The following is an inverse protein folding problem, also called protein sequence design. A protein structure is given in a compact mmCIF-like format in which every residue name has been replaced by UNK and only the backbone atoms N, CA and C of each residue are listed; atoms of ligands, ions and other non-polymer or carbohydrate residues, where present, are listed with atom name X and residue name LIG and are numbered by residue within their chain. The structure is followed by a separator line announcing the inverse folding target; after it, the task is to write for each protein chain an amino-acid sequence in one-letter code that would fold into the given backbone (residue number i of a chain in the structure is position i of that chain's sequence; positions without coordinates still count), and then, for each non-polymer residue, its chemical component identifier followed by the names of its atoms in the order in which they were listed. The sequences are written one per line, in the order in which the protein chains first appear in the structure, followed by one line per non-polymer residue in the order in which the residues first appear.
data_IF_534439132771
#
_entry.id   IF_534439132771
#
_cell.length_a   1.000
_cell.length_b   1.000
_cell.length_c   1.000
_cell.angle_alpha   90.00
_cell.angle_beta   90.00
_cell.angle_gamma   90.00
#
_symmetry.space_group_name_H-M   'P 1'
#
loop_
_entity.id
_entity.type
_entity.pdbx_description
1 polymer ?
#
# COMPACT_ATOMS: atom_id res chain seq x y z
N UNK A 1 35.95 99.25 70.84
CA UNK A 1 35.79 97.96 70.39
C UNK A 1 35.15 97.75 69.31
N UNK A 2 35.73 97.74 68.24
CA UNK A 2 36.87 96.86 67.99
C UNK A 2 36.44 95.54 66.99
N UNK A 3 36.52 95.56 65.56
CA UNK A 3 37.91 94.90 65.10
C UNK A 3 37.06 93.14 64.56
N UNK A 4 37.31 92.78 63.41
CA UNK A 4 38.08 93.03 62.00
C UNK A 4 37.44 92.25 61.22
N UNK A 5 37.93 92.21 59.95
CA UNK A 5 37.32 91.59 58.67
C UNK A 5 38.25 90.32 58.39
N UNK A 6 38.17 89.84 57.50
CA UNK A 6 39.25 88.03 57.35
C UNK A 6 38.43 86.96 56.74
N UNK A 7 38.11 86.62 55.66
CA UNK A 7 38.65 86.28 54.48
C UNK A 7 39.07 84.47 55.32
N UNK A 8 38.63 83.30 54.35
CA UNK A 8 38.91 82.64 52.91
C UNK A 8 37.66 81.44 52.88
N UNK A 9 37.56 80.94 51.56
CA UNK A 9 37.15 80.56 50.53
C UNK A 9 37.15 79.49 50.03
N UNK A 10 35.87 79.78 48.94
CA UNK A 10 35.58 78.52 47.84
C UNK A 10 34.46 77.65 48.57
N UNK A 11 33.61 76.92 47.55
CA UNK A 11 33.25 76.69 46.16
C UNK A 11 32.13 77.10 45.56
N UNK A 12 32.10 76.81 44.23
CA UNK A 12 30.47 77.37 43.58
C UNK A 12 29.38 75.87 43.53
N UNK A 13 28.37 75.90 43.20
CA UNK A 13 27.41 75.17 42.50
C UNK A 13 26.11 76.08 41.67
N UNK A 14 26.23 75.92 40.52
CA UNK A 14 25.16 76.17 39.98
C UNK A 14 23.76 75.87 40.01
N UNK A 15 22.48 76.04 39.83
CA UNK A 15 21.38 75.81 39.60
C UNK A 15 20.77 76.89 38.55
N UNK A 16 20.49 76.14 37.45
CA UNK A 16 18.90 76.94 36.48
C UNK A 16 18.56 76.13 36.14
N UNK A 17 17.03 76.51 36.24
CA UNK A 17 15.78 75.44 35.40
C UNK A 17 15.89 76.14 34.08
N UNK A 18 15.78 75.39 33.29
CA UNK A 18 15.33 75.26 31.60
C UNK A 18 14.07 74.23 31.82
N UNK A 19 12.83 74.57 31.26
CA UNK A 19 11.75 73.79 31.30
C UNK A 19 11.75 72.44 29.37
N UNK A 20 11.72 71.66 29.47
CA UNK A 20 11.69 70.95 28.20
C UNK A 20 10.35 70.63 27.60
N UNK A 21 9.93 71.25 26.67
CA UNK A 21 8.90 71.30 25.68
C UNK A 21 9.32 70.17 24.98
N UNK A 22 8.55 68.75 25.51
CA UNK A 22 8.99 67.64 24.01
C UNK A 22 7.99 67.96 23.11
N UNK A 23 8.55 68.53 22.07
CA UNK A 23 8.48 68.02 20.85
C UNK A 23 8.20 66.71 20.22
N UNK A 24 6.57 66.39 20.51
CA UNK A 24 6.48 64.53 19.98
C UNK A 24 7.14 64.95 18.47
N UNK A 25 7.89 64.89 17.97
CA UNK A 25 8.30 64.48 16.39
C UNK A 25 7.76 63.03 15.93
N UNK A 26 6.25 63.58 14.72
CA UNK A 26 6.10 62.19 14.35
C UNK A 26 6.97 61.74 13.09
N UNK A 27 7.25 60.12 13.70
CA UNK A 27 7.96 59.43 12.71
C UNK A 27 7.71 59.67 11.54
N UNK A 28 7.85 60.39 10.56
CA UNK A 28 7.45 59.75 8.69
C UNK A 28 8.25 58.85 8.08
N UNK A 29 6.87 57.53 8.16
CA UNK A 29 6.98 57.21 7.40
C UNK A 29 7.10 56.82 5.80
N UNK A 30 8.51 56.16 5.22
CA UNK A 30 8.13 56.20 3.80
C UNK A 30 7.26 55.35 3.21
N UNK A 31 6.71 56.49 2.31
CA UNK A 31 5.68 55.49 1.18
C UNK A 31 6.13 54.24 0.84
N UNK A 32 7.15 53.86 0.31
CA UNK A 32 7.62 52.87 0.13
C UNK A 32 7.49 51.66 0.74
N UNK A 33 7.07 51.67 2.37
CA UNK A 33 7.08 50.48 2.54
C UNK A 33 5.45 50.50 3.25
N UNK A 34 4.54 51.40 2.97
CA UNK A 34 2.92 50.68 2.40
C UNK A 34 2.89 49.92 1.67
N UNK A 35 3.73 50.34 0.48
CA UNK A 35 3.38 50.13 -0.87
C UNK A 35 3.99 48.52 -1.02
N UNK A 36 4.92 48.05 -0.35
CA UNK A 36 5.18 46.32 0.28
C UNK A 36 4.06 45.95 0.82
N UNK A 37 3.56 46.50 2.20
CA UNK A 37 2.39 45.55 2.93
C UNK A 37 1.83 45.56 1.78
N UNK A 38 0.95 46.66 1.10
CA UNK A 38 -0.30 46.07 0.24
C UNK A 38 0.38 45.54 -1.34
N UNK A 39 1.10 44.98 -1.38
CA UNK A 39 1.87 44.23 -1.94
C UNK A 39 2.09 42.61 -2.15
N UNK A 40 2.07 42.56 -0.80
CA UNK A 40 2.07 41.92 0.35
C UNK A 40 0.74 40.69 0.52
N UNK A 41 -0.38 41.56 0.97
CA UNK A 41 -1.93 41.77 1.05
C UNK A 41 -2.59 41.06 -0.23
N UNK A 42 -1.97 41.83 -1.12
CA UNK A 42 -2.27 41.37 -3.08
C UNK A 42 -1.85 39.97 -3.45
N UNK A 43 -0.64 39.45 -2.53
CA UNK A 43 0.13 38.38 -3.03
C UNK A 43 -0.50 37.17 -2.07
N UNK A 44 -1.23 37.41 -1.02
CA UNK A 44 -2.01 36.55 0.02
C UNK A 44 -3.31 36.47 -0.50
N UNK A 45 -4.10 37.38 -1.11
CA UNK A 45 -5.53 37.51 -1.44
C UNK A 45 -5.43 36.45 -2.95
N UNK A 46 -4.32 36.81 -3.62
CA UNK A 46 -4.04 35.54 -4.43
C UNK A 46 -3.88 34.21 -4.71
N UNK A 47 -3.00 34.16 -3.23
CA UNK A 47 -2.86 32.52 -2.72
C UNK A 47 -4.06 31.87 -2.59
N UNK A 48 -4.77 32.71 -1.20
CA UNK A 48 -5.50 31.72 -0.94
C UNK A 48 -7.14 31.93 -2.16
N UNK A 49 -6.73 32.36 -2.95
CA UNK A 49 -8.12 32.38 -3.95
C UNK A 49 -7.73 30.67 -5.22
N UNK A 50 -6.28 30.73 -5.23
CA UNK A 50 -6.22 29.38 -5.51
C UNK A 50 -6.13 28.35 -4.87
N UNK A 51 -5.95 28.14 -3.26
CA UNK A 51 -6.63 27.25 -2.60
C UNK A 51 -7.74 27.10 -2.39
N UNK A 52 -8.97 27.91 -2.05
CA UNK A 52 -10.02 27.90 -2.44
C UNK A 52 -10.33 26.99 -3.24
N UNK A 53 -10.14 27.48 -4.55
CA UNK A 53 -10.05 26.68 -6.45
C UNK A 53 -9.84 25.24 -5.90
N UNK A 54 -9.03 24.92 -5.23
CA UNK A 54 -8.22 23.38 -5.36
C UNK A 54 -9.01 22.56 -4.01
N UNK A 55 -9.13 23.25 -3.44
CA UNK A 55 -9.84 22.65 -2.07
C UNK A 55 -11.08 21.51 -2.08
N UNK A 56 -10.63 20.24 -1.69
CA UNK A 56 -11.68 19.59 -1.80
C UNK A 56 -12.54 19.19 -0.10
N UNK A 57 -12.00 19.26 0.99
CA UNK A 57 -12.49 19.48 1.84
C UNK A 57 -11.91 21.16 2.80
N UNK A 58 -12.95 21.11 4.07
CA UNK A 58 -12.76 22.70 4.47
C UNK A 58 -13.55 23.59 3.63
N UNK A 59 -14.21 23.19 2.73
CA UNK A 59 -14.69 24.43 1.62
C UNK A 59 -15.31 25.79 1.88
N UNK A 60 -15.84 25.77 3.13
CA UNK A 60 -17.04 26.74 3.42
C UNK A 60 -16.05 27.24 4.40
N UNK A 61 -15.25 26.64 5.60
CA UNK A 61 -14.75 27.70 6.11
C UNK A 61 -13.31 28.21 5.40
N UNK A 62 -12.62 27.92 4.11
CA UNK A 62 -11.46 28.47 3.55
C UNK A 62 -12.38 29.58 2.62
N UNK A 63 -14.08 29.51 2.22
CA UNK A 63 -14.74 30.10 1.60
C UNK A 63 -14.79 31.52 2.17
N UNK A 64 -15.09 31.11 3.42
CA UNK A 64 -15.55 32.44 4.48
C UNK A 64 -13.74 33.59 4.96
N UNK A 65 -13.10 32.64 5.23
CA UNK A 65 -11.50 33.24 4.92
C UNK A 65 -10.98 33.96 3.68
N UNK A 66 -11.71 33.28 2.45
CA UNK A 66 -11.37 34.00 1.43
C UNK A 66 -11.77 35.39 1.08
N UNK A 67 -13.08 35.49 2.04
CA UNK A 67 -13.98 36.69 1.26
C UNK A 67 -13.81 37.65 2.95
N UNK A 68 -13.51 37.36 3.90
CA UNK A 68 -12.39 37.93 4.69
C UNK A 68 -11.31 38.99 4.33
N UNK A 69 -10.73 38.13 3.71
CA UNK A 69 -9.19 38.92 3.17
C UNK A 69 -9.56 39.67 1.64
N UNK A 70 -10.48 38.93 0.98
CA UNK A 70 -10.87 39.98 -0.05
C UNK A 70 -11.15 41.35 0.70
N UNK A 71 -12.02 41.54 1.26
CA UNK A 71 -12.77 42.83 2.05
C UNK A 71 -11.72 43.70 2.79
N UNK A 72 -10.55 42.94 3.80
CA UNK A 72 -9.56 43.74 3.77
C UNK A 72 -8.83 44.32 3.21
N UNK A 73 -8.48 43.76 1.58
CA UNK A 73 -7.81 43.70 0.57
C UNK A 73 -8.23 45.29 -0.17
N UNK A 74 -9.74 45.23 0.21
CA UNK A 74 -10.35 45.98 -0.65
C UNK A 74 -10.02 47.24 0.25
N UNK A 75 -10.43 47.40 1.39
CA UNK A 75 -10.49 48.34 2.67
C UNK A 75 -9.33 49.04 2.67
N UNK A 76 -7.95 48.43 2.52
CA UNK A 76 -6.19 48.68 2.40
C UNK A 76 -6.04 49.89 0.92
N UNK A 77 -7.18 49.40 0.18
CA UNK A 77 -6.74 49.93 -1.57
C UNK A 77 -7.03 51.28 -1.05
N UNK A 78 -8.67 51.58 -0.80
CA UNK A 78 -9.24 53.18 -0.07
C UNK A 78 -8.67 53.51 0.44
N UNK A 79 -7.83 53.28 1.89
CA UNK A 79 -7.17 54.11 2.43
C UNK A 79 -5.69 54.35 1.65
N UNK A 80 -5.55 53.43 0.98
CA UNK A 80 -4.28 54.06 0.30
C UNK A 80 -3.74 54.99 -0.63
N UNK A 81 -5.40 55.12 -1.12
CA UNK A 81 -6.01 56.53 -2.01
C UNK A 81 -6.14 57.73 -1.19
N UNK A 82 -5.90 57.77 0.00
CA UNK A 82 -6.15 59.01 0.96
C UNK A 82 -4.45 59.31 1.74
N UNK A 83 -3.81 60.09 1.11
CA UNK A 83 -2.34 60.60 1.73
C UNK A 83 -2.65 61.12 3.18
N UNK A 84 -3.92 61.47 3.24
CA UNK A 84 -4.42 62.46 4.76
C UNK A 84 -4.59 61.48 5.93
N UNK A 85 -4.35 60.27 5.78
CA UNK A 85 -4.47 59.03 6.91
C UNK A 85 -3.17 58.00 6.83
N UNK A 86 -2.29 58.66 6.02
CA UNK A 86 -0.77 57.43 5.80
C UNK A 86 -0.41 57.88 7.36
N UNK A 87 -0.86 58.24 8.41
CA UNK A 87 -0.34 58.29 10.09
C UNK A 87 0.93 56.89 10.28
N UNK A 88 1.26 57.25 11.10
CA UNK A 88 2.51 56.40 12.00
C UNK A 88 1.31 54.96 12.65
N UNK A 89 0.22 55.95 12.96
CA UNK A 89 -0.56 54.52 13.99
C UNK A 89 -1.55 53.73 12.77
N UNK A 90 -1.82 54.26 11.84
CA UNK A 90 -2.32 53.78 10.47
C UNK A 90 -1.53 52.05 9.98
N UNK A 91 -0.12 52.87 9.75
CA UNK A 91 1.00 51.97 9.35
C UNK A 91 0.97 50.72 10.76
N UNK A 92 0.60 51.09 11.67
CA UNK A 92 1.08 49.78 12.82
C UNK A 92 -0.46 48.98 12.70
N UNK A 93 -1.47 49.83 12.36
CA UNK A 93 -2.78 48.73 12.38
C UNK A 93 -2.77 48.21 10.71
N UNK A 94 -1.63 48.07 9.88
CA UNK A 94 -1.80 47.51 9.02
C UNK A 94 -1.12 46.78 9.26
N UNK A 95 0.44 47.08 9.38
CA UNK A 95 0.97 45.93 9.62
C UNK A 95 0.30 44.56 10.41
N UNK A 96 -0.11 45.33 11.76
CA UNK A 96 -0.62 43.75 12.08
C UNK A 96 -1.82 43.41 11.72
N UNK A 97 -2.63 43.81 10.79
CA UNK A 97 -3.44 43.12 9.74
C UNK A 97 -2.80 42.03 9.04
N UNK A 98 -2.02 42.98 8.15
CA UNK A 98 -0.99 42.14 7.59
C UNK A 98 -0.45 40.87 7.67
N UNK A 99 -0.19 40.89 9.31
CA UNK A 99 0.42 39.23 10.23
C UNK A 99 -0.66 39.01 10.00
N UNK A 100 -2.22 38.94 10.89
CA UNK A 100 -3.22 38.28 10.27
C UNK A 100 -4.07 37.41 9.40
N UNK A 101 -3.60 38.32 8.01
CA UNK A 101 -3.79 38.23 7.18
C UNK A 101 -3.08 36.60 6.61
N UNK A 102 -1.72 37.02 6.88
CA UNK A 102 -0.71 35.73 6.86
C UNK A 102 -1.09 34.60 7.49
N UNK A 103 -1.25 34.79 9.03
CA UNK A 103 -1.76 33.84 9.84
C UNK A 103 -2.71 33.30 8.95
N UNK A 104 -4.13 33.71 8.64
CA UNK A 104 -5.02 33.30 8.02
C UNK A 104 -4.90 32.01 6.62
N UNK A 105 -3.50 33.16 5.72
CA UNK A 105 -3.03 32.07 4.50
C UNK A 105 -2.53 30.60 5.11
N UNK A 106 -1.36 30.69 5.72
CA UNK A 106 -1.53 29.42 6.58
C UNK A 106 -2.41 28.17 6.93
N UNK A 107 -3.57 29.23 7.83
CA UNK A 107 -4.62 28.00 8.26
C UNK A 107 -4.92 27.26 7.08
N UNK A 108 -5.18 28.51 5.94
CA UNK A 108 -5.98 27.55 4.78
C UNK A 108 -5.08 26.54 3.63
N UNK A 109 -4.19 27.25 4.05
CA UNK A 109 -3.09 26.10 3.47
C UNK A 109 -3.05 24.44 4.23
N UNK A 110 -2.84 24.70 6.08
CA UNK A 110 -3.01 23.57 6.25
C UNK A 110 -4.24 22.75 6.31
N UNK A 111 -6.06 23.59 5.95
CA UNK A 111 -6.83 22.87 6.33
C UNK A 111 -7.33 22.62 4.77
N UNK A 112 -7.05 23.08 3.93
CA UNK A 112 -6.90 22.72 2.58
C UNK A 112 -6.66 21.45 1.60
N UNK A 113 -5.11 21.26 2.14
CA UNK A 113 -4.16 20.17 1.76
C UNK A 113 -4.65 18.89 3.02
N UNK A 114 -4.85 18.00 2.52
CA UNK A 114 -4.91 16.92 2.69
C UNK A 114 -3.60 16.10 3.09
N UNK A 115 -2.59 15.79 3.80
CA UNK A 115 -1.46 15.73 3.90
C UNK A 115 -1.62 14.52 5.32
N UNK A 116 -0.54 14.26 5.52
CA UNK A 116 0.14 13.38 6.84
C UNK A 116 -0.61 13.71 7.76
N UNK A 117 -0.56 15.62 7.96
CA UNK A 117 -1.16 16.15 9.59
C UNK A 117 -2.34 16.21 9.48
N UNK A 118 -3.42 16.57 8.25
CA UNK A 118 -4.67 16.23 8.74
C UNK A 118 -4.91 15.33 9.81
N UNK A 119 -3.92 14.04 9.80
CA UNK A 119 -4.76 12.96 10.30
C UNK A 119 -4.72 13.51 12.39
N UNK A 120 -3.33 14.75 12.57
CA UNK A 120 -3.69 14.96 14.20
C UNK A 120 -4.50 16.09 13.88
N UNK A 121 -4.82 17.09 13.09
CA UNK A 121 -5.79 18.38 13.28
C UNK A 121 -7.25 17.39 13.94
N UNK A 122 -7.17 17.71 15.15
CA UNK A 122 -8.54 17.12 15.90
C UNK A 122 -9.49 18.26 15.37
N UNK A 123 -11.07 17.82 14.70
CA UNK A 123 -12.21 18.94 14.64
C UNK A 123 -11.85 20.10 15.53
N UNK A 124 -11.99 19.75 16.81
CA UNK A 124 -12.52 20.84 18.12
C UNK A 124 -10.91 21.70 17.58
N UNK A 125 -9.88 21.35 17.21
CA UNK A 125 -8.80 22.43 16.64
C UNK A 125 -8.92 23.25 15.85
N UNK A 126 -9.62 22.63 14.91
CA UNK A 126 -10.11 23.54 13.21
C UNK A 126 -11.26 24.41 14.01
N UNK A 127 -12.24 24.28 14.45
CA UNK A 127 -13.03 25.07 15.18
C UNK A 127 -11.95 26.06 16.06
N UNK A 128 -11.61 26.22 17.01
CA UNK A 128 -11.47 26.68 17.68
C UNK A 128 -9.76 27.40 17.07
N UNK A 129 -9.07 27.54 16.32
CA UNK A 129 -8.25 28.16 15.07
C UNK A 129 -8.78 29.13 14.45
N UNK A 130 -9.73 28.65 14.01
CA UNK A 130 -10.81 29.67 12.83
C UNK A 130 -11.16 30.67 13.84
N UNK A 131 -11.65 30.11 15.10
CA UNK A 131 -12.16 31.70 15.55
C UNK A 131 -11.29 32.27 16.69
N UNK A 132 -10.31 31.96 16.76
CA UNK A 132 -9.62 32.88 16.90
C UNK A 132 -8.90 33.68 16.09
N UNK A 133 -8.69 33.30 14.83
CA UNK A 133 -8.03 34.24 13.58
C UNK A 133 -9.54 35.26 13.35
N UNK A 134 -9.98 34.87 13.51
CA UNK A 134 -11.51 35.60 13.38
C UNK A 134 -11.81 36.83 14.23
N UNK A 135 -10.83 36.56 15.27
CA UNK A 135 -11.07 37.80 16.40
C UNK A 135 -10.66 38.76 16.04
N UNK A 136 -9.19 37.99 15.86
CA UNK A 136 -7.89 38.74 15.61
C UNK A 136 -7.93 39.84 14.44
N UNK A 137 -8.46 38.92 13.22
CA UNK A 137 -8.72 39.97 12.17
C UNK A 137 -10.16 41.25 12.79
N UNK A 138 -11.24 40.74 13.26
CA UNK A 138 -12.73 41.87 13.23
C UNK A 138 -11.69 42.71 14.49
N UNK A 139 -11.08 42.35 15.31
CA UNK A 139 -10.06 43.21 16.09
C UNK A 139 -9.39 44.09 15.52
N UNK A 140 -8.52 43.60 13.95
CA UNK A 140 -7.64 44.89 13.25
C UNK A 140 -8.63 45.20 11.98
N UNK A 141 -9.34 44.66 11.85
CA UNK A 141 -10.63 45.93 11.04
C UNK A 141 -11.54 46.58 11.67
N UNK A 142 -11.96 46.47 12.95
CA UNK A 142 -12.52 47.37 13.64
C UNK A 142 -11.55 48.28 13.81
N UNK A 143 -10.17 48.06 14.51
CA UNK A 143 -9.34 49.67 14.52
C UNK A 143 -9.30 50.41 13.49
N UNK A 144 -9.02 49.30 11.82
CA UNK A 144 -8.67 50.10 10.65
C UNK A 144 -9.88 51.40 10.53
N UNK A 145 -11.07 50.87 10.81
CA UNK A 145 -12.43 51.31 10.38
C UNK A 145 -12.76 52.35 10.78
N UNK A 146 -11.90 52.97 12.53
CA UNK A 146 -12.09 54.32 13.18
C UNK A 146 -11.71 55.15 12.28
N UNK A 147 -10.95 54.87 10.94
CA UNK A 147 -10.53 55.85 9.92
C UNK A 147 -12.16 56.04 8.64
N UNK A 148 -12.35 55.05 8.67
CA UNK A 148 -12.95 55.04 7.45
C UNK A 148 -14.75 55.01 7.47
N UNK A 149 -15.14 54.76 8.53
CA UNK A 149 -16.62 55.28 9.12
C UNK A 149 -17.62 53.98 8.24
N UNK A 150 -16.74 53.00 7.62
CA UNK A 150 -17.72 51.89 6.93
C UNK A 150 -18.33 51.25 7.74
N UNK A 151 -19.41 49.95 7.53
CA UNK A 151 -20.16 49.01 8.36
C UNK A 151 -20.03 48.11 7.35
N UNK A 152 -19.16 47.87 8.61
CA UNK A 152 -18.80 46.09 8.19
C UNK A 152 -19.32 44.82 9.30
N UNK A 153 -20.07 44.21 8.42
CA UNK A 153 -21.20 43.11 8.64
C UNK A 153 -20.20 41.47 9.13
N UNK A 154 -20.48 41.34 10.27
CA UNK A 154 -19.78 39.70 10.92
C UNK A 154 -20.66 38.52 11.54
N UNK A 155 -21.17 38.17 10.82
CA UNK A 155 -22.74 37.21 10.86
C UNK A 155 -21.86 36.08 11.69
N UNK A 156 -21.48 35.97 12.61
CA UNK A 156 -21.04 35.02 13.36
C UNK A 156 -21.78 33.81 14.05
N UNK A 157 -23.09 33.84 14.24
CA UNK A 157 -23.62 32.85 14.48
C UNK A 157 -23.94 31.70 13.03
N UNK A 158 -24.09 32.79 11.48
CA UNK A 158 -23.99 31.91 10.57
C UNK A 158 -22.60 31.40 10.13
N UNK A 159 -21.65 31.81 10.36
CA UNK A 159 -20.27 31.24 10.10
C UNK A 159 -20.10 29.95 11.10
N UNK A 160 -21.08 30.02 12.29
CA UNK A 160 -20.73 28.97 13.27
C UNK A 160 -21.65 28.09 13.13
N UNK A 161 -22.53 28.10 12.37
CA UNK A 161 -23.08 26.94 12.00
C UNK A 161 -22.44 26.15 10.72
N UNK A 162 -22.01 26.60 10.16
CA UNK A 162 -21.29 26.33 7.96
C UNK A 162 -20.07 25.35 8.93
N UNK A 163 -19.08 26.22 9.96
CA UNK A 163 -18.15 25.63 10.52
C UNK A 163 -18.18 24.22 10.61
N UNK A 164 -19.41 23.90 11.48
CA UNK A 164 -20.06 22.92 11.98
C UNK A 164 -19.99 21.72 10.70
N UNK A 165 -20.71 22.27 10.04
CA UNK A 165 -21.21 21.70 8.52
C UNK A 165 -19.62 20.72 7.60
N UNK A 166 -18.95 21.96 7.81
CA UNK A 166 -17.65 21.04 6.90
C UNK A 166 -16.81 20.58 8.11
N UNK A 167 -16.83 20.78 9.23
CA UNK A 167 -16.14 19.29 10.34
C UNK A 167 -17.33 18.44 10.29
N UNK A 168 -18.39 17.94 10.35
CA UNK A 168 -18.95 16.98 10.24
C UNK A 168 -18.69 16.05 8.91
N UNK A 169 -18.21 17.13 7.88
CA UNK A 169 -18.45 15.94 6.51
C UNK A 169 -16.84 15.74 6.67
N UNK A 170 -15.95 16.67 7.24
CA UNK A 170 -14.41 15.81 7.30
C UNK A 170 -14.06 14.55 8.30
N UNK A 171 -15.05 14.79 9.62
CA UNK A 171 -15.19 13.57 10.01
C UNK A 171 -15.65 12.61 9.35
N UNK A 172 -16.69 12.25 8.66
CA UNK A 172 -17.30 11.37 8.13
C UNK A 172 -16.15 10.87 6.99
N UNK A 173 -15.75 12.06 5.96
CA UNK A 173 -14.58 11.27 5.21
C UNK A 173 -12.75 10.60 5.93
N UNK A 174 -12.72 11.11 7.24
CA UNK A 174 -11.91 10.57 8.11
C UNK A 174 -12.08 9.15 8.76
N UNK A 175 -13.37 9.07 8.94
CA UNK A 175 -14.37 7.79 9.48
C UNK A 175 -13.98 6.59 8.35
N UNK A 176 -14.38 6.95 7.08
CA UNK A 176 -14.00 6.01 6.12
C UNK A 176 -12.87 5.80 5.60
N UNK A 177 -11.72 6.26 5.46
CA UNK A 177 -10.40 6.42 5.32
C UNK A 177 -9.92 5.11 5.72
N UNK A 178 -10.21 5.65 7.14
CA UNK A 178 -9.89 4.78 8.04
C UNK A 178 -10.57 2.85 8.31
N UNK A 179 -12.02 2.86 8.05
CA UNK A 179 -12.05 1.79 7.51
C UNK A 179 -11.61 1.32 6.45
N UNK A 180 -11.27 1.59 5.05
CA UNK A 180 -10.97 1.43 4.14
C UNK A 180 -9.26 1.22 4.31
N UNK A 181 -8.23 1.88 5.32
CA UNK A 181 -6.82 1.23 5.71
C UNK A 181 -7.24 -0.34 6.30
N UNK A 182 -8.24 -0.19 7.64
CA UNK A 182 -8.35 -1.37 7.93
C UNK A 182 -8.21 -2.28 7.25
N UNK A 183 -9.25 -2.46 6.43
CA UNK A 183 -9.83 -3.37 5.25
C UNK A 183 -8.65 -3.74 4.24
N UNK A 184 -7.91 -3.08 3.93
CA UNK A 184 -6.50 -2.81 3.16
C UNK A 184 -5.48 -3.80 4.39
N UNK A 185 -5.27 -3.32 5.16
CA UNK A 185 -4.12 -4.11 6.02
C UNK A 185 -4.65 -5.35 6.25
N UNK A 186 -5.49 -5.76 6.61
CA UNK A 186 -6.55 -7.16 6.54
C UNK A 186 -6.45 -8.29 5.27
N UNK A 187 -6.53 -7.18 4.57
CA UNK A 187 -6.20 -8.23 3.36
C UNK A 187 -4.48 -8.44 2.88
N UNK A 188 -3.76 -7.56 3.53
CA UNK A 188 -2.15 -7.19 3.36
C UNK A 188 -1.79 -8.30 4.09
N UNK A 189 -2.26 -8.43 5.39
CA UNK A 189 -1.90 -9.93 6.91
C UNK A 189 -2.86 -11.33 6.26
N UNK A 190 -3.71 -11.44 5.53
CA UNK A 190 -4.15 -12.42 4.70
C UNK A 190 -3.49 -12.94 3.72
N UNK A 191 -2.99 -12.69 3.00
CA UNK A 191 -2.16 -13.21 1.63
C UNK A 191 -0.77 -13.10 2.14
N UNK A 192 -0.50 -12.60 3.02
CA UNK A 192 0.86 -12.50 3.82
C UNK A 192 0.86 -14.35 4.59
N UNK A 193 -0.22 -14.75 5.58
CA UNK A 193 -0.39 -15.50 6.28
C UNK A 193 -0.53 -17.02 5.27
N UNK A 194 -1.15 -16.52 3.86
CA UNK A 194 -1.28 -17.71 2.57
C UNK A 194 -0.11 -17.93 1.82
N UNK A 195 1.31 -17.02 2.03
CA UNK A 195 2.13 -16.93 1.61
C UNK A 195 3.42 -17.60 2.65
N UNK A 196 3.13 -17.60 3.63
CA UNK A 196 4.13 -18.04 4.87
C UNK A 196 3.32 -19.45 5.00
N UNK A 197 2.18 -19.66 4.86
CA UNK A 197 2.16 -21.99 4.53
C UNK A 197 2.64 -22.19 3.57
N UNK A 198 2.68 -21.48 2.07
CA UNK A 198 3.48 -22.03 1.18
C UNK A 198 4.89 -22.01 1.11
N UNK A 199 5.66 -21.37 1.94
CA UNK A 199 7.08 -20.70 2.32
C UNK A 199 7.22 -22.13 2.88
N UNK A 200 6.10 -22.53 4.21
CA UNK A 200 6.74 -23.64 5.32
C UNK A 200 6.27 -25.07 4.02
N UNK A 201 5.41 -25.05 3.12
CA UNK A 201 5.10 -26.57 2.59
C UNK A 201 6.54 -26.33 1.48
N UNK A 202 7.06 -25.46 0.88
CA UNK A 202 7.81 -25.49 0.03
C UNK A 202 9.24 -26.06 0.28
N UNK A 203 9.86 -25.20 1.91
CA UNK A 203 10.65 -25.68 3.02
C UNK A 203 10.67 -27.20 3.21
N UNK A 204 9.77 -28.10 3.57
CA UNK A 204 9.45 -29.49 4.13
C UNK A 204 10.01 -30.06 2.74
N UNK A 205 9.67 -29.79 1.36
CA UNK A 205 9.83 -30.48 0.24
C UNK A 205 11.48 -30.31 0.20
N UNK A 206 12.12 -28.97 0.25
CA UNK A 206 12.89 -29.27 -0.18
C UNK A 206 14.03 -29.54 0.87
N UNK A 207 13.78 -30.07 2.51
CA UNK A 207 14.79 -30.70 3.03
C UNK A 207 14.67 -31.73 2.93
N UNK A 208 12.84 -32.82 2.37
CA UNK A 208 12.87 -33.97 1.65
C UNK A 208 14.02 -34.39 0.78
N UNK A 209 13.75 -33.43 -0.42
CA UNK A 209 14.30 -33.40 -1.45
C UNK A 209 15.67 -33.91 -1.18
N UNK A 210 16.70 -32.81 -0.25
CA UNK A 210 17.78 -32.91 -0.21
C UNK A 210 18.57 -34.51 0.53
N UNK A 211 17.50 -34.59 0.96
CA UNK A 211 17.72 -35.79 2.80
C UNK A 211 17.61 -37.07 1.34
N UNK A 212 16.73 -37.09 0.46
CA UNK A 212 16.96 -37.93 -0.77
C UNK A 212 18.17 -38.06 -1.75
N UNK A 213 18.55 -36.78 -1.75
CA UNK A 213 19.64 -36.62 -3.02
C UNK A 213 20.84 -37.11 -2.10
N UNK A 214 21.17 -36.36 -0.86
CA UNK A 214 22.77 -36.78 -0.11
C UNK A 214 22.47 -38.59 0.20
N UNK A 215 21.42 -39.43 -0.10
CA UNK A 215 21.69 -40.62 0.26
C UNK A 215 21.70 -41.31 -1.41
N UNK A 216 21.16 -41.00 -2.28
CA UNK A 216 21.43 -41.27 -3.65
C UNK A 216 22.92 -40.94 -4.33
N UNK A 217 23.77 -39.88 -3.74
CA UNK A 217 25.23 -40.14 -4.04
C UNK A 217 25.95 -41.27 -4.34
N UNK A 218 25.65 -42.09 -3.60
CA UNK A 218 26.08 -43.40 -2.61
C UNK A 218 26.28 -44.68 -3.95
N UNK A 219 26.25 -44.13 -5.14
CA UNK A 219 26.19 -45.27 -6.08
C UNK A 219 27.44 -46.03 -6.20
N UNK A 220 26.95 -47.30 -5.45
CA UNK A 220 28.79 -48.22 -5.46
C UNK A 220 27.19 -49.41 -4.81
N UNK A 221 26.51 -50.69 -5.47
CA UNK A 221 25.85 -51.32 -5.12
C UNK A 221 26.55 -52.43 -4.09
N UNK A 222 26.33 -51.92 -2.74
CA UNK A 222 26.76 -52.52 -1.46
C UNK A 222 25.39 -52.73 -0.29
N UNK A 223 26.05 -53.77 0.43
CA UNK A 223 25.02 -53.88 1.95
C UNK A 223 24.39 -52.63 2.49
N UNK A 224 25.25 -51.47 2.35
CA UNK A 224 24.97 -50.71 3.15
C UNK A 224 23.71 -50.14 2.89
N UNK A 225 23.23 -49.91 1.22
CA UNK A 225 21.87 -49.62 0.14
C UNK A 225 20.65 -49.94 1.18
N UNK A 226 20.76 -51.04 1.27
CA UNK A 226 19.57 -52.15 2.36
C UNK A 226 19.15 -51.16 3.22
N UNK A 227 20.51 -50.64 3.66
CA UNK A 227 19.91 -50.13 5.54
C UNK A 227 19.86 -48.89 5.48
N UNK A 228 20.10 -47.80 4.25
CA UNK A 228 19.55 -46.71 3.61
C UNK A 228 18.22 -46.68 3.40
N UNK A 229 17.72 -47.52 2.42
CA UNK A 229 16.27 -48.34 2.05
C UNK A 229 15.54 -47.98 3.04
N UNK A 230 15.82 -49.06 4.32
CA UNK A 230 14.83 -49.49 5.60
C UNK A 230 14.95 -48.30 6.58
N UNK A 231 15.56 -47.21 6.73
CA UNK A 231 15.62 -45.79 7.30
C UNK A 231 14.79 -44.66 6.41
N UNK A 232 14.66 -45.19 5.32
CA UNK A 232 13.84 -44.23 4.50
C UNK A 232 12.37 -44.78 4.93
N UNK A 233 12.47 -46.04 4.14
CA UNK A 233 10.89 -46.53 4.65
C UNK A 233 10.56 -46.91 5.90
N UNK A 234 11.22 -46.36 7.01
CA UNK A 234 10.84 -45.80 8.20
C UNK A 234 10.33 -44.51 8.81
N UNK A 235 10.79 -44.23 7.98
CA UNK A 235 10.54 -41.85 7.92
C UNK A 235 9.66 -41.69 7.32
N UNK A 236 9.66 -42.21 5.65
CA UNK A 236 8.11 -42.04 4.98
C UNK A 236 7.88 -43.71 5.13
N UNK A 237 6.81 -43.91 5.74
CA UNK A 237 6.02 -45.70 5.53
C UNK A 237 4.92 -44.94 4.68
N UNK A 238 5.13 -44.98 3.21
CA UNK A 238 3.69 -45.00 2.13
C UNK A 238 3.13 -46.38 2.75
N UNK A 239 1.70 -45.82 3.11
CA UNK A 239 1.09 -46.76 3.59
C UNK A 239 0.59 -47.55 1.95
N UNK A 240 0.59 -48.97 1.15
CA UNK A 240 0.82 -49.24 0.36
C UNK A 240 -0.95 -49.38 0.56
N UNK A 241 -1.71 -48.75 -0.90
CA UNK A 241 -3.11 -48.46 -0.91
C UNK A 241 -3.69 -50.45 -0.68
N UNK A 242 -4.60 -50.66 -0.11
CA UNK A 242 -4.74 -52.05 -0.07
C UNK A 242 -5.31 -52.81 -1.60
N UNK A 243 -4.64 -53.34 -2.88
CA UNK A 243 -5.39 -54.03 -4.31
C UNK A 243 -6.57 -54.28 -4.16
N UNK A 244 -6.64 -54.93 -3.57
CA UNK A 244 -8.07 -55.52 -3.06
C UNK A 244 -9.36 -54.60 -2.51
N UNK A 245 -9.17 -53.57 -2.47
CA UNK A 245 -9.96 -52.44 -2.27
C UNK A 245 -10.79 -51.57 -3.63
N UNK A 246 -10.29 -52.14 -4.87
CA UNK A 246 -10.62 -51.84 -5.97
C UNK A 246 -10.60 -52.65 -7.17
N UNK A 247 -11.64 -51.96 -8.15
CA UNK A 247 -12.28 -53.18 -9.04
C UNK A 247 -11.72 -52.06 -10.48
N UNK A 248 -11.10 -53.51 -11.44
CA UNK A 248 -10.97 -52.68 -12.82
C UNK A 248 -11.96 -52.70 -13.15
N UNK A 249 -11.72 -51.14 -14.06
CA UNK A 249 -13.27 -50.42 -15.07
C UNK A 249 -13.03 -50.23 -16.67
N UNK A 250 -11.97 -50.92 -16.92
CA UNK A 250 -11.75 -50.78 -18.52
C UNK A 250 -12.82 -52.20 -19.10
N UNK A 251 -13.69 -51.38 -19.98
CA UNK A 251 -13.92 -52.66 -21.03
C UNK A 251 -13.01 -52.33 -22.22
N UNK A 252 -13.56 -53.22 -23.18
CA UNK A 252 -12.43 -53.56 -24.18
C UNK A 252 -12.06 -52.32 -24.99
N UNK A 253 -10.85 -52.60 -25.34
CA UNK A 253 -10.69 -52.29 -26.76
C UNK A 253 -10.14 -50.75 -27.09
N UNK A 254 -8.92 -50.33 -26.74
CA UNK A 254 -8.05 -49.43 -28.04
C UNK A 254 -7.00 -49.47 -27.85
N UNK A 255 -6.12 -49.78 -29.28
CA UNK A 255 -4.77 -49.27 -29.89
C UNK A 255 -4.15 -49.64 -29.36
N UNK A 256 -2.92 -50.17 -29.25
CA UNK A 256 -1.41 -49.78 -29.22
C UNK A 256 -0.52 -49.30 -28.12
N UNK A 257 -0.32 -50.10 -27.27
CA UNK A 257 0.89 -49.77 -26.00
C UNK A 257 1.62 -48.11 -26.24
N UNK A 258 0.92 -47.64 -25.37
CA UNK A 258 1.78 -47.14 -24.64
C UNK A 258 1.39 -47.67 -22.86
N UNK A 259 2.54 -47.88 -22.13
CA UNK A 259 2.83 -48.84 -21.50
C UNK A 259 2.09 -48.66 -19.84
N UNK A 260 0.77 -49.61 -19.89
CA UNK A 260 0.03 -49.47 -18.37
C UNK A 260 -0.47 -48.39 -17.45
N UNK A 261 -1.46 -47.68 -18.36
CA UNK A 261 -2.46 -46.85 -17.34
C UNK A 261 -3.57 -47.38 -17.76
N UNK A 262 -4.36 -47.89 -16.18
CA UNK A 262 -5.73 -48.77 -16.21
C UNK A 262 -6.60 -47.62 -15.52
N UNK A 263 -7.98 -47.95 -15.82
CA UNK A 263 -9.16 -47.03 -14.74
C UNK A 263 -9.47 -48.10 -13.72
N UNK A 264 -9.84 -47.60 -12.62
CA UNK A 264 -9.53 -48.83 -11.11
C UNK A 264 -10.63 -47.71 -10.51
N UNK A 265 -11.83 -48.08 -9.81
CA UNK A 265 -12.83 -47.82 -8.59
C UNK A 265 -12.60 -48.58 -7.44
N UNK A 266 -13.08 -47.48 -6.67
CA UNK A 266 -12.54 -47.94 -5.11
C UNK A 266 -13.93 -48.67 -4.78
N UNK A 267 -14.00 -49.57 -4.60
CA UNK A 267 -14.98 -50.80 -4.12
C UNK A 267 -16.05 -50.39 -3.37
N UNK A 268 -15.74 -49.45 -2.25
CA UNK A 268 -16.83 -48.68 -1.30
C UNK A 268 -17.24 -47.02 -1.68
N UNK A 269 -16.18 -46.14 -1.73
CA UNK A 269 -16.65 -44.64 -1.89
C UNK A 269 -16.99 -44.03 -3.65
N UNK A 270 -16.49 -45.52 -4.81
CA UNK A 270 -17.10 -45.01 -5.87
C UNK A 270 -16.31 -44.35 -6.97
N UNK A 271 -15.37 -44.09 -6.29
CA UNK A 271 -14.01 -43.02 -6.74
C UNK A 271 -13.33 -43.55 -7.60
N UNK A 272 -12.70 -42.76 -8.66
CA UNK A 272 -12.48 -43.44 -10.00
C UNK A 272 -10.68 -43.00 -9.51
N UNK A 273 -9.39 -43.94 -10.21
CA UNK A 273 -8.61 -43.84 -10.15
C UNK A 273 -7.37 -44.10 -11.29
N UNK A 274 -6.78 -43.63 -11.98
CA UNK A 274 -5.73 -43.90 -12.95
C UNK A 274 -4.70 -45.21 -12.15
N UNK A 275 -3.96 -46.20 -12.52
CA UNK A 275 -3.26 -47.29 -12.13
C UNK A 275 -2.37 -47.18 -13.03
N UNK A 276 -1.28 -46.98 -12.86
CA UNK A 276 0.12 -46.77 -13.47
C UNK A 276 1.63 -48.08 -13.22
N UNK A 277 1.73 -48.69 -14.26
CA UNK A 277 2.51 -49.80 -13.66
C UNK A 277 3.59 -48.88 -13.39
N UNK A 278 4.79 -49.58 -12.51
CA UNK A 278 6.01 -49.13 -12.35
C UNK A 278 6.98 -50.46 -13.19
N UNK A 279 8.12 -49.69 -13.27
CA UNK A 279 9.34 -50.85 -13.69
C UNK A 279 9.84 -50.96 -12.58
N UNK A 280 9.89 -52.56 -12.16
CA UNK A 280 10.51 -52.77 -10.86
C UNK A 280 12.27 -52.74 -10.48
N UNK A 281 12.59 -52.40 -11.47
CA UNK A 281 14.19 -51.48 -11.63
C UNK A 281 14.17 -50.25 -10.79
N UNK A 282 13.57 -49.18 -11.30
CA UNK A 282 13.06 -48.16 -10.65
C UNK A 282 12.64 -47.63 -9.62
N UNK A 283 11.74 -49.24 -8.56
CA UNK A 283 10.81 -49.04 -7.69
C UNK A 283 10.53 -47.95 -6.84
N UNK A 284 12.60 -48.36 -6.09
CA UNK A 284 12.94 -47.19 -5.00
C UNK A 284 12.93 -45.53 -5.27
N UNK A 285 13.13 -45.44 -6.63
CA UNK A 285 13.11 -44.20 -7.45
C UNK A 285 11.83 -43.37 -7.13
N UNK A 286 10.79 -44.29 -7.29
CA UNK A 286 9.25 -44.31 -7.85
C UNK A 286 8.88 -43.46 -6.19
N UNK A 287 9.11 -44.68 -5.50
CA UNK A 287 8.84 -44.66 -4.02
C UNK A 287 9.12 -43.51 -3.30
N UNK A 288 10.10 -42.74 -4.03
CA UNK A 288 10.94 -41.64 -2.92
C UNK A 288 10.58 -40.78 -4.02
N UNK A 289 9.86 -40.50 -4.92
CA UNK A 289 9.43 -38.99 -5.23
C UNK A 289 7.68 -39.30 -5.38
N UNK A 290 7.04 -40.62 -5.27
CA UNK A 290 5.95 -40.40 -5.11
C UNK A 290 5.28 -39.88 -3.28
N UNK A 291 6.51 -40.44 -2.67
CA UNK A 291 6.43 -39.69 -0.90
C UNK A 291 6.15 -37.99 -1.09
N UNK A 292 7.23 -37.40 -1.98
CA UNK A 292 6.83 -36.08 -1.98
C UNK A 292 6.02 -35.45 -2.73
N UNK A 293 5.25 -36.24 -3.80
CA UNK A 293 4.46 -35.84 -4.53
C UNK A 293 2.74 -36.11 -3.92
N UNK A 294 3.15 -36.88 -2.82
CA UNK A 294 1.71 -37.12 -2.13
C UNK A 294 1.88 -35.77 -0.82
N UNK A 295 2.66 -34.74 -0.62
CA UNK A 295 2.39 -33.80 -0.12
C UNK A 295 1.94 -32.83 -0.75
N UNK A 296 1.55 -33.09 -1.79
CA UNK A 296 0.92 -31.99 -2.74
C UNK A 296 -0.32 -32.21 -3.10
N UNK A 297 -1.26 -33.05 -2.25
CA UNK A 297 -2.77 -33.72 -2.00
C UNK A 297 -3.60 -32.39 -2.42
N UNK A 298 -2.86 -31.19 -1.74
CA UNK A 298 -3.98 -30.00 -1.61
C UNK A 298 -4.15 -28.82 -2.56
N UNK A 299 -3.17 -29.25 -3.67
CA UNK A 299 -2.89 -28.27 -4.81
C UNK A 299 -3.93 -28.77 -5.73
N UNK A 300 -4.76 -27.65 -5.78
CA UNK A 300 -6.38 -28.25 -6.71
C UNK A 300 -5.76 -28.44 -8.24
N UNK A 301 -4.99 -27.71 -8.99
CA UNK A 301 -4.34 -28.07 -10.28
C UNK A 301 -3.00 -28.51 -10.21
N UNK A 302 -3.04 -29.38 -9.14
CA UNK A 302 -2.04 -30.88 -9.86
C UNK A 302 -2.86 -31.86 -9.67
N UNK A 303 -2.32 -33.03 -10.18
CA UNK A 303 -2.98 -34.26 -10.31
C UNK A 303 -3.07 -34.81 -8.84
N UNK A 304 -3.32 -35.41 -8.53
CA UNK A 304 -3.31 -35.81 -6.84
C UNK A 304 -2.87 -37.66 -6.97
N UNK A 305 -1.81 -37.54 -6.52
CA UNK A 305 -0.87 -38.66 -5.67
C UNK A 305 -1.23 -39.05 -4.38
N UNK A 306 -1.95 -40.70 -4.90
CA UNK A 306 -2.09 -41.17 -3.48
C UNK A 306 -1.30 -42.07 -2.80
N UNK A 307 -0.53 -42.90 -3.62
CA UNK A 307 0.83 -43.69 -3.03
C UNK A 307 0.87 -44.87 -4.20
N UNK A 308 1.63 -46.11 -3.70
CA UNK A 308 1.61 -47.51 -4.44
C UNK A 308 0.85 -48.36 -4.15
N UNK A 309 0.47 -49.27 -4.93
CA UNK A 309 -0.20 -50.72 -4.78
C UNK A 309 0.65 -51.67 -5.47
N UNK A 310 0.01 -52.76 -5.06
CA UNK A 310 0.53 -54.32 -5.57
C UNK A 310 -0.45 -55.31 -5.66
N UNK A 311 -1.12 -55.72 -6.84
CA UNK A 311 -1.22 -57.25 -6.92
C UNK A 311 -0.66 -58.40 -6.37
N UNK A 312 1.16 -58.48 -6.26
CA UNK A 312 1.89 -59.75 -6.10
C UNK A 312 2.73 -59.97 -7.39
N UNK A 313 1.97 -59.31 -8.32
CA UNK A 313 2.83 -59.72 -9.67
C UNK A 313 3.37 -58.54 -10.35
N UNK A 314 2.78 -57.23 -10.44
CA UNK A 314 3.01 -56.18 -10.97
C UNK A 314 2.57 -54.71 -9.83
N UNK A 315 3.71 -54.16 -9.82
CA UNK A 315 3.27 -52.30 -8.77
C UNK A 315 2.89 -51.41 -10.14
N UNK A 316 1.82 -50.88 -8.91
CA UNK A 316 1.11 -50.03 -9.61
C UNK A 316 1.19 -48.42 -8.77
N UNK A 317 1.17 -47.31 -9.54
CA UNK A 317 1.65 -46.14 -8.87
C UNK A 317 0.11 -45.27 -8.83
N UNK A 318 -0.97 -45.16 -7.75
CA UNK A 318 -2.15 -44.76 -7.58
C UNK A 318 -2.29 -42.78 -8.18
N UNK A 319 -2.81 -42.49 -8.90
CA UNK A 319 -3.37 -41.15 -9.07
C UNK A 319 -4.47 -40.84 -9.23
N UNK A 320 -4.98 -39.93 -9.30
CA UNK A 320 -6.36 -39.15 -9.40
C UNK A 320 -6.37 -39.45 -10.85
N UNK A 321 -8.20 -40.25 -11.80
CA UNK A 321 -8.62 -39.95 -12.92
C UNK A 321 -8.42 -39.17 -12.89
N UNK A 322 -8.11 -38.57 -14.51
CA UNK A 322 -8.44 -37.36 -15.59
C UNK A 322 -9.01 -38.09 -16.54
N UNK A 323 -10.19 -37.68 -17.21
CA UNK A 323 -11.02 -38.31 -18.38
C UNK A 323 -10.57 -37.72 -19.86
N UNK A 324 -9.73 -36.41 -19.70
CA UNK A 324 -9.21 -35.98 -21.08
C UNK A 324 -7.41 -35.51 -20.93
N UNK A 325 -6.96 -36.07 -22.08
CA UNK A 325 -5.56 -34.84 -22.37
C UNK A 325 -6.19 -33.43 -23.09
N UNK A 326 -5.22 -32.70 -23.08
CA UNK A 326 -5.66 -31.20 -23.79
C UNK A 326 -4.87 -31.34 -24.96
N UNK A 327 -4.88 -29.96 -25.67
CA UNK A 327 -3.90 -29.81 -26.71
C UNK A 327 -3.16 -28.47 -26.48
N UNK A 328 -3.10 -27.99 -25.61
CA UNK A 328 -2.47 -26.94 -25.21
C UNK A 328 -1.38 -26.92 -25.89
N UNK A 329 -0.57 -25.72 -26.00
CA UNK A 329 0.76 -25.64 -27.04
C UNK A 329 1.36 -24.33 -26.11
N UNK A 330 2.09 -24.32 -25.08
CA UNK A 330 3.23 -23.74 -24.67
C UNK A 330 4.77 -23.61 -24.61
N UNK A 331 5.20 -23.13 -24.92
CA UNK A 331 7.01 -23.20 -25.35
C UNK A 331 7.90 -23.65 -24.17
N UNK A 332 7.13 -24.02 -22.75
CA UNK A 332 7.97 -24.83 -22.05
C UNK A 332 6.84 -25.49 -21.88
N UNK A 333 5.59 -25.64 -21.62
CA UNK A 333 5.24 -27.27 -21.57
C UNK A 333 3.98 -27.72 -22.12
N UNK A 334 4.48 -28.88 -22.27
CA UNK A 334 3.54 -29.54 -23.28
C UNK A 334 2.22 -29.87 -22.95
N UNK A 335 1.19 -30.04 -24.05
CA UNK A 335 0.11 -30.73 -23.85
C UNK A 335 -0.48 -31.50 -23.04
N UNK A 336 0.78 -32.52 -23.57
CA UNK A 336 0.38 -34.11 -22.65
C UNK A 336 0.99 -33.79 -21.06
N UNK A 337 1.24 -32.66 -20.59
CA UNK A 337 1.30 -32.69 -19.18
C UNK A 337 0.20 -31.31 -18.80
N UNK A 338 -0.96 -31.80 -19.42
CA UNK A 338 -2.12 -30.81 -18.90
C UNK A 338 -3.39 -31.78 -19.23
N UNK A 339 -3.69 -32.23 -18.00
CA UNK A 339 -4.88 -33.25 -17.63
C UNK A 339 -6.31 -32.54 -17.09
N UNK A 340 -7.12 -32.88 -17.91
CA UNK A 340 -8.90 -32.35 -17.43
C UNK A 340 -9.42 -33.26 -16.59
N UNK A 341 -9.94 -33.73 -15.60
CA UNK A 341 -10.81 -34.16 -14.55
C UNK A 341 -12.06 -34.14 -15.06
N UNK A 342 -12.70 -34.92 -14.74
CA UNK A 342 -14.73 -35.05 -14.88
C UNK A 342 -15.40 -34.06 -14.86
N UNK A 343 -14.80 -33.04 -13.51
CA UNK A 343 -15.55 -31.61 -13.27
C UNK A 343 -14.55 -31.06 -14.05
N UNK A 344 -14.01 -30.89 -15.31
CA UNK A 344 -13.93 -29.47 -16.15
C UNK A 344 -12.72 -28.70 -15.53
N UNK A 345 -11.75 -29.59 -14.16
CA UNK A 345 -10.41 -28.87 -13.68
C UNK A 345 -9.11 -29.36 -14.39
N UNK A 346 -8.14 -28.53 -14.59
CA UNK A 346 -7.16 -28.44 -15.61
C UNK A 346 -6.10 -28.81 -14.12
N UNK A 347 -5.19 -29.62 -14.75
CA UNK A 347 -4.29 -30.32 -13.40
C UNK A 347 -3.03 -30.60 -14.39
N UNK A 348 -1.91 -30.02 -13.69
CA UNK A 348 -0.70 -30.19 -14.38
C UNK A 348 -0.20 -31.75 -13.82
N UNK A 349 0.44 -32.85 -14.59
CA UNK A 349 0.76 -33.84 -14.66
C UNK A 349 2.36 -34.09 -15.00
N UNK A 350 2.72 -35.14 -14.92
CA UNK A 350 3.98 -35.61 -15.68
C UNK A 350 5.05 -34.24 -15.61
N UNK A 351 5.56 -34.17 -14.09
CA UNK A 351 6.88 -33.71 -14.24
C UNK A 351 7.76 -34.35 -14.61
N UNK A 352 8.84 -34.49 -15.04
CA UNK A 352 8.89 -35.78 -15.67
C UNK A 352 10.00 -36.36 -14.20
N UNK A 353 10.00 -37.42 -14.30
CA UNK A 353 11.23 -38.35 -13.77
C UNK A 353 12.13 -37.67 -14.43
N UNK A 354 13.80 -37.25 -13.08
CA UNK A 354 14.68 -36.69 -13.78
C UNK A 354 15.47 -36.93 -14.68
N UNK A 355 15.55 -35.79 -15.50
CA UNK A 355 15.87 -35.61 -16.77
C UNK A 355 17.37 -37.08 -17.37
N UNK A 356 17.88 -37.26 -17.05
CA UNK A 356 19.03 -38.75 -17.16
C UNK A 356 18.45 -40.08 -17.60
N UNK A 357 17.09 -40.34 -17.21
CA UNK A 357 16.76 -41.73 -17.81
C UNK A 357 16.14 -41.98 -18.83
N UNK A 358 16.06 -40.78 -19.97
CA UNK A 358 15.29 -41.60 -21.22
C UNK A 358 16.12 -40.81 -22.20
N UNK A 359 17.41 -40.76 -22.05
CA UNK A 359 18.38 -40.28 -23.08
C UNK A 359 19.05 -41.14 -23.80
N UNK A 360 19.41 -42.48 -23.16
CA UNK A 360 19.58 -44.24 -23.59
C UNK A 360 19.04 -44.18 -24.40
N UNK A 361 17.50 -44.58 -24.61
CA UNK A 361 16.05 -45.13 -25.26
C UNK A 361 15.95 -44.06 -26.87
N UNK A 362 16.34 -42.97 -27.10
CA UNK A 362 16.08 -42.01 -28.37
C UNK A 362 17.05 -42.35 -29.43
N UNK A 363 18.23 -42.46 -29.10
CA UNK A 363 19.46 -42.69 -30.38
C UNK A 363 19.18 -43.63 -31.12
N UNK A 364 18.28 -44.52 -31.42
CA UNK A 364 18.32 -45.62 -33.04
C UNK A 364 17.16 -45.43 -33.17
N UNK A 365 15.84 -44.23 -33.12
CA UNK A 365 14.84 -43.66 -34.02
C UNK A 365 15.10 -42.16 -34.61
N UNK A 366 16.28 -42.69 -34.99
CA UNK A 366 16.17 -40.53 -36.54
C UNK A 366 15.57 -41.34 -37.52
N UNK A 367 14.60 -40.63 -37.91
CA UNK A 367 13.87 -40.24 -38.97
C UNK A 367 12.99 -39.62 -39.55
N UNK A 368 13.17 -38.84 -40.57
CA UNK A 368 12.74 -37.44 -40.58
C UNK A 368 11.38 -37.46 -40.77
N UNK A 369 11.43 -35.67 -41.62
CA UNK A 369 9.90 -35.37 -42.04
C UNK A 369 8.43 -35.57 -41.12
N UNK A 370 9.03 -34.14 -40.59
CA UNK A 370 7.41 -33.64 -40.46
C UNK A 370 8.15 -32.07 -41.15
N UNK A 371 7.31 -31.38 -42.50
CA UNK A 371 7.01 -30.49 -43.43
C UNK A 371 6.73 -29.32 -42.12
N UNK A 372 7.18 -27.95 -43.05
CA UNK A 372 6.71 -27.17 -42.68
C UNK A 372 5.79 -26.57 -43.34
N UNK A 373 4.50 -26.35 -42.82
CA UNK A 373 3.39 -25.34 -43.40
C UNK A 373 2.47 -24.52 -41.71
N UNK A 374 3.25 -22.86 -42.00
CA UNK A 374 2.35 -22.32 -41.82
C UNK A 374 1.46 -21.69 -42.86
N UNK A 375 0.13 -21.64 -42.52
CA UNK A 375 0.36 -20.33 -42.92
C UNK A 375 -0.30 -19.29 -42.52
N UNK A 376 0.06 -18.24 -41.32
CA UNK A 376 -0.28 -17.21 -41.37
C UNK A 376 -1.07 -16.44 -42.71
N UNK A 377 -2.54 -15.77 -42.63
CA UNK A 377 -2.75 -15.71 -43.75
C UNK A 377 -3.92 -14.71 -44.09
N UNK A 378 -4.38 -13.51 -43.10
CA UNK A 378 -5.10 -12.36 -43.29
C UNK A 378 -6.43 -12.07 -42.37
N UNK A 379 -6.91 -11.49 -42.05
CA UNK A 379 -8.33 -11.00 -42.09
C UNK A 379 -8.98 -11.79 -40.82
#
# INVERSE_FOLDING_TARGET
MEKTAVLETTVAVISHSDTITIDTVELIIPPSQFISLIKDVSNILSKVIELYRSAQHNKNITRILVERISVASASINVLHARDDLLTSTYYKILQRLVQVLHNMKEYIEEITQYNTVQKFLGTEMIEKKFKELCKEYDSCIILLNSNLSVNFNFNTEQEDKIIKEDIVQLSKFQKVLAECINDVKQKVTHTNDQMNLIVERVSEMAITMQSMQSNMKSMTYTAEDNKIQKRIDNIFRISSLPFEDYEEADEEGRGYKIYKLRKYVHIKTKDKFAFKVVDPSHINEVKNQVTILMKLKDCQNIINFYGLTSNGLETYLVTEWAEKETYIVHQDIRSVNILITDHDVAKITNFKYSRKFYEAKHNLVQNEDYFWYSPLGDC
#
